data_IF_203262121622
#
_entry.id   IF_203262121622
#
_cell.length_a   1.000
_cell.length_b   1.000
_cell.length_c   1.000
_cell.angle_alpha   90.00
_cell.angle_beta   90.00
_cell.angle_gamma   90.00
#
_symmetry.space_group_name_H-M   'P 1'
#
loop_
_entity.id
_entity.type
_entity.pdbx_description
1 polymer ?
#
# COMPACT_ATOMS: atom_id res chain seq x y z
N UNK A 1 4.82 26.78 4.01
CA UNK A 1 5.34 26.26 3.00
C UNK A 1 6.57 24.85 3.35
N UNK A 2 6.69 24.54 4.64
CA UNK A 2 7.45 23.54 4.96
C UNK A 2 6.93 21.96 4.51
N UNK A 3 6.01 21.40 4.65
CA UNK A 3 5.31 20.58 4.65
C UNK A 3 6.02 19.94 3.20
N UNK A 4 5.84 20.75 2.07
CA UNK A 4 5.91 19.69 0.69
C UNK A 4 7.50 19.30 0.77
N UNK A 5 8.04 20.34 1.32
CA UNK A 5 9.84 19.80 0.76
C UNK A 5 10.06 18.76 2.13
N UNK A 6 9.82 18.92 3.09
CA UNK A 6 9.77 17.38 4.08
C UNK A 6 9.25 16.21 3.36
N UNK A 7 7.91 16.11 2.64
CA UNK A 7 7.75 14.77 1.80
C UNK A 7 8.58 14.67 0.60
N UNK A 8 8.67 15.85 0.06
CA UNK A 8 9.23 15.69 -1.39
C UNK A 8 10.71 15.01 -0.69
N UNK A 9 11.19 15.48 0.40
CA UNK A 9 12.91 14.58 0.92
C UNK A 9 12.66 13.22 1.14
N UNK A 10 11.64 13.18 2.13
CA UNK A 10 11.59 11.47 2.39
C UNK A 10 10.67 10.53 1.61
N UNK A 11 10.17 11.27 0.33
CA UNK A 11 10.07 10.21 -0.97
C UNK A 11 11.12 10.06 -1.78
N UNK A 12 11.94 11.26 -1.77
CA UNK A 12 13.11 10.85 -2.78
C UNK A 12 14.19 9.97 -1.91
N UNK A 13 14.56 9.50 -0.48
CA UNK A 13 15.15 9.22 0.46
C UNK A 13 14.20 7.41 0.50
N UNK A 14 13.02 7.34 0.08
CA UNK A 14 12.99 6.25 0.09
C UNK A 14 12.78 5.37 -1.32
N UNK A 15 12.57 6.70 -2.54
CA UNK A 15 13.13 6.08 -3.39
C UNK A 15 14.32 5.22 -3.77
N UNK A 16 15.48 6.41 -3.05
CA UNK A 16 16.86 5.69 -3.31
C UNK A 16 16.93 4.56 -2.34
N UNK A 17 16.48 4.61 -1.55
CA UNK A 17 16.19 3.31 -0.05
C UNK A 17 16.41 1.87 -0.76
N UNK A 18 17.56 0.98 -0.48
CA UNK A 18 17.20 -0.49 -1.29
C UNK A 18 17.02 -1.18 0.04
N UNK A 19 15.63 -2.37 -0.47
CA UNK A 19 15.78 -2.88 0.81
C UNK A 19 15.94 -3.92 1.57
N UNK A 20 16.02 -3.51 2.71
CA UNK A 20 16.85 -4.32 3.69
C UNK A 20 17.26 -5.91 3.85
N UNK A 21 16.34 -6.12 3.19
CA UNK A 21 16.54 -7.93 2.89
C UNK A 21 17.60 -8.47 2.58
N UNK A 22 18.69 -7.66 1.72
CA UNK A 22 20.26 -8.00 1.68
C UNK A 22 20.96 -8.37 2.87
N UNK A 23 20.81 -8.54 3.64
CA UNK A 23 21.57 -9.25 4.91
C UNK A 23 21.74 -8.15 6.15
N UNK A 24 21.25 -8.17 7.14
CA UNK A 24 21.40 -8.27 8.55
C UNK A 24 22.18 -6.85 8.79
N UNK A 25 22.47 -5.71 8.27
CA UNK A 25 22.87 -4.32 8.34
C UNK A 25 21.45 -3.09 8.37
N UNK A 26 20.71 -2.78 10.22
CA UNK A 26 19.75 -2.11 10.00
C UNK A 26 20.63 -0.91 9.46
N UNK A 27 20.86 -0.43 8.35
CA UNK A 27 21.55 0.73 7.84
C UNK A 27 20.96 2.06 8.05
N UNK A 28 21.98 2.90 8.38
CA UNK A 28 21.65 4.03 9.20
C UNK A 28 20.51 4.68 8.02
N UNK A 29 20.39 4.32 7.06
CA UNK A 29 19.11 4.84 6.10
C UNK A 29 17.53 4.61 6.66
N UNK A 30 17.33 3.16 7.21
CA UNK A 30 16.13 2.68 7.90
C UNK A 30 15.95 3.34 9.15
N UNK A 31 17.11 3.39 10.20
CA UNK A 31 16.87 4.13 11.40
C UNK A 31 16.59 5.96 10.74
N UNK A 32 16.68 6.38 9.67
CA UNK A 32 16.54 7.45 9.36
C UNK A 32 15.27 7.72 8.82
N UNK A 33 14.86 6.71 8.23
CA UNK A 33 13.16 6.77 7.40
C UNK A 33 12.21 6.51 8.94
N UNK A 34 12.70 5.25 9.68
CA UNK A 34 11.54 4.95 10.94
C UNK A 34 11.64 6.52 11.87
N UNK A 35 13.03 7.22 12.02
CA UNK A 35 12.75 8.03 12.77
C UNK A 35 12.18 9.54 12.23
N UNK A 36 12.41 9.71 11.17
CA UNK A 36 11.52 10.49 10.01
C UNK A 36 10.00 10.08 10.21
N UNK A 37 9.40 9.15 9.56
CA UNK A 37 8.25 9.05 9.68
C UNK A 37 7.41 8.83 11.24
N UNK A 38 8.42 8.30 11.96
CA UNK A 38 7.86 8.96 13.64
C UNK A 38 7.43 9.90 14.26
N UNK A 39 7.89 10.97 13.28
CA UNK A 39 8.14 12.34 13.30
C UNK A 39 7.36 13.06 12.85
N UNK A 40 6.64 12.25 11.33
CA UNK A 40 5.35 12.97 10.88
C UNK A 40 3.94 13.27 11.40
N UNK A 41 3.35 14.37 11.28
CA UNK A 41 2.45 14.85 12.19
C UNK A 41 1.13 14.42 11.77
N UNK A 42 1.09 13.95 10.37
CA UNK A 42 -0.46 13.34 9.31
C UNK A 42 0.58 12.85 8.14
N UNK A 43 0.69 11.23 8.67
CA UNK A 43 1.25 10.36 7.52
C UNK A 43 0.56 9.93 6.11
N UNK A 44 -0.78 10.92 6.59
CA UNK A 44 -1.55 10.37 5.52
C UNK A 44 -1.96 11.32 4.62
N UNK A 45 -1.13 12.44 4.71
CA UNK A 45 -0.70 13.76 3.49
C UNK A 45 -0.33 12.83 1.89
N UNK A 46 -1.11 13.84 0.99
CA UNK A 46 -0.33 13.67 -0.21
C UNK A 46 0.37 13.98 -1.03
N UNK A 47 1.17 14.20 -1.93
CA UNK A 47 2.16 15.19 -2.55
C UNK A 47 1.21 15.69 -3.91
N UNK A 48 1.91 16.69 -4.81
CA UNK A 48 1.28 17.38 -5.78
C UNK A 48 0.60 16.42 -6.68
N UNK A 49 0.38 15.16 -6.74
CA UNK A 49 0.25 14.30 -7.83
C UNK A 49 -0.81 13.62 -6.68
N UNK A 50 -0.67 14.00 -5.96
CA UNK A 50 -1.88 12.64 -4.90
C UNK A 50 -1.30 11.13 -4.65
N UNK A 51 0.18 11.28 -4.75
CA UNK A 51 0.37 9.84 -3.85
C UNK A 51 0.59 10.30 -2.16
N UNK A 52 0.35 9.37 -1.84
CA UNK A 52 0.80 9.17 -0.02
C UNK A 52 1.74 8.79 0.37
N UNK A 53 2.66 8.73 1.34
CA UNK A 53 4.25 7.45 1.51
C UNK A 53 3.98 6.72 1.46
N UNK A 54 2.49 5.79 1.66
CA UNK A 54 2.21 4.74 1.90
C UNK A 54 1.86 3.69 0.51
N UNK A 55 1.30 4.67 -0.55
CA UNK A 55 1.19 4.36 -2.16
C UNK A 55 2.88 4.46 -2.99
N UNK A 56 3.32 5.05 -2.46
CA UNK A 56 4.93 5.00 -3.00
C UNK A 56 6.08 4.19 -2.65
N UNK A 57 5.62 3.72 -0.98
CA UNK A 57 6.48 2.39 -0.60
C UNK A 57 5.82 1.57 -0.79
N UNK A 58 4.34 1.17 -1.56
CA UNK A 58 3.61 -0.05 -1.61
C UNK A 58 4.63 -0.17 -3.77
N UNK A 59 4.36 0.72 -4.48
CA UNK A 59 4.70 0.83 -5.54
C UNK A 59 6.61 0.91 -6.03
N UNK A 60 7.00 0.58 -5.06
CA UNK A 60 8.34 0.78 -4.87
C UNK A 60 8.65 -0.50 -4.37
N UNK A 61 7.93 -1.82 -3.76
CA UNK A 61 7.89 -2.99 -2.53
C UNK A 61 8.76 -3.09 -1.65
N UNK A 62 8.71 -1.93 -0.90
CA UNK A 62 8.76 -1.73 0.44
C UNK A 62 8.98 -2.36 1.15
N UNK A 63 8.13 -3.41 1.41
CA UNK A 63 7.21 -3.86 2.63
C UNK A 63 7.82 -3.65 4.15
N UNK A 64 9.38 -3.62 4.34
CA UNK A 64 9.56 -2.98 5.81
C UNK A 64 9.12 -1.35 5.98
N UNK A 65 9.12 -0.54 4.56
CA UNK A 65 8.56 0.77 4.84
C UNK A 65 6.88 0.99 4.63
N UNK A 66 6.58 -0.19 3.95
CA UNK A 66 4.68 -0.13 4.35
C UNK A 66 4.28 -0.57 5.83
N UNK A 67 5.05 -1.39 6.06
CA UNK A 67 4.96 -1.60 7.89
C UNK A 67 5.29 -1.00 8.73
N UNK A 68 5.73 0.10 8.70
CA UNK A 68 6.54 1.63 9.38
C UNK A 68 5.68 2.61 9.13
N UNK A 69 4.73 2.71 7.87
CA UNK A 69 3.95 3.51 7.62
C UNK A 69 2.50 3.09 8.06
N UNK A 70 2.25 2.00 8.14
CA UNK A 70 0.83 1.50 8.75
C UNK A 70 0.86 1.37 10.43
N UNK A 71 2.17 1.09 11.01
CA UNK A 71 2.37 1.05 12.39
C UNK A 71 2.05 2.75 13.13
N UNK A 72 2.77 3.70 11.89
CA UNK A 72 2.56 5.22 12.58
C UNK A 72 0.88 5.52 11.97
N UNK A 73 0.08 4.94 11.51
CA UNK A 73 -1.32 5.38 11.45
C UNK A 73 -1.95 5.80 10.45
N UNK A 74 -1.03 5.29 8.88
CA UNK A 74 -1.47 5.28 7.51
C UNK A 74 -2.76 4.84 7.12
N UNK A 75 -3.12 5.19 6.85
CA UNK A 75 -4.53 4.65 6.61
C UNK A 75 -4.41 3.68 4.65
N UNK A 76 -4.75 2.79 4.78
CA UNK A 76 -4.42 2.32 3.66
C UNK A 76 -5.88 2.02 2.41
N UNK A 77 -6.50 2.41 2.46
CA UNK A 77 -7.72 3.22 2.12
C UNK A 77 -7.56 4.48 1.10
N UNK A 78 -6.42 5.27 1.50
CA UNK A 78 -6.33 6.65 0.59
C UNK A 78 -6.36 6.54 -0.45
N UNK A 79 -6.83 6.48 -1.51
CA UNK A 79 -6.03 6.34 -3.12
C UNK A 79 -5.68 7.68 -3.64
N UNK A 80 -5.21 7.42 -4.51
CA UNK A 80 -4.48 8.84 -5.18
C UNK A 80 -5.75 9.59 -6.13
N UNK A 81 -5.52 10.46 -6.61
CA UNK A 81 -6.13 11.40 -7.74
C UNK A 81 -7.15 10.49 -8.42
N UNK A 82 -6.59 9.80 -9.30
CA UNK A 82 -7.43 8.68 -10.35
C UNK A 82 -8.15 7.44 -9.83
N UNK A 83 -8.35 7.02 -8.29
CA UNK A 83 -8.56 6.16 -7.81
C UNK A 83 -8.26 5.15 -7.33
N UNK A 84 -6.88 5.14 -8.12
CA UNK A 84 -6.18 3.72 -7.54
C UNK A 84 -5.83 3.53 -5.69
N UNK A 85 -5.92 2.68 -5.40
CA UNK A 85 -5.89 2.59 -3.85
C UNK A 85 -4.27 1.18 -3.33
N UNK A 86 -3.93 1.93 -2.46
CA UNK A 86 -2.71 1.16 -2.04
C UNK A 86 -2.76 -0.21 -2.09
N UNK A 87 -3.29 -0.62 -1.74
CA UNK A 87 -3.96 -2.56 -2.44
C UNK A 87 -3.99 -2.66 -3.36
N UNK A 88 -4.58 -2.22 -4.10
CA UNK A 88 -4.79 -2.62 -5.58
C UNK A 88 -3.36 -2.16 -6.19
N UNK A 89 -2.51 -0.79 -6.39
CA UNK A 89 -1.10 -0.48 -6.50
C UNK A 89 -0.41 -2.16 -6.63
N UNK A 90 -0.38 -2.47 -5.44
CA UNK A 90 0.59 -3.74 -5.40
C UNK A 90 0.60 -5.06 -6.46
N UNK A 91 -0.21 -5.10 -7.48
CA UNK A 91 -0.70 -5.91 -8.24
C UNK A 91 0.25 -5.28 -9.68
N UNK A 92 0.16 -4.22 -9.64
CA UNK A 92 1.12 -3.19 -10.56
C UNK A 92 2.79 -3.81 -11.18
N UNK A 93 3.37 -4.42 -10.14
CA UNK A 93 4.66 -5.36 -10.50
C UNK A 93 4.35 -6.50 -10.08
N UNK A 94 4.95 -7.79 -10.61
CA UNK A 94 5.77 -9.09 -9.70
C UNK A 94 6.85 -8.39 -8.71
N UNK A 95 6.56 -9.27 -7.60
CA UNK A 95 7.76 -9.23 -6.80
C UNK A 95 7.77 -10.21 -5.28
N UNK A 96 8.66 -10.67 -4.73
CA UNK A 96 9.02 -11.43 -3.96
C UNK A 96 7.94 -10.86 -2.92
N UNK A 97 8.13 -9.70 -2.47
CA UNK A 97 7.93 -8.83 -1.08
C UNK A 97 6.45 -8.64 -1.37
N UNK A 98 5.68 -8.89 -2.48
CA UNK A 98 4.44 -8.55 -3.30
C UNK A 98 3.07 -9.20 -2.26
N UNK A 99 3.87 -10.49 -1.78
CA UNK A 99 2.72 -11.12 -0.66
C UNK A 99 3.21 -10.35 0.66
N UNK A 100 3.85 -10.28 1.01
CA UNK A 100 4.03 -9.53 2.15
C UNK A 100 3.36 -8.35 2.36
N UNK A 101 3.56 -7.53 0.84
CA UNK A 101 2.81 -5.92 1.43
C UNK A 101 1.33 -6.01 1.47
N UNK A 102 0.53 -7.26 0.39
CA UNK A 102 -1.06 -7.56 0.57
C UNK A 102 -1.28 -7.83 1.95
N UNK A 103 -0.33 -8.86 2.88
CA UNK A 103 -0.79 -9.13 4.20
C UNK A 103 -0.73 -8.04 4.81
N UNK A 104 0.28 -7.08 4.68
CA UNK A 104 0.44 -5.98 5.45
C UNK A 104 -1.00 -5.23 5.75
N UNK A 105 -1.26 -4.76 4.25
CA UNK A 105 -2.06 -3.76 3.99
C UNK A 105 -3.73 -4.62 4.69
N UNK A 106 -4.06 -6.05 4.00
CA UNK A 106 -5.04 -6.63 4.50
C UNK A 106 -5.11 -6.65 6.19
N UNK A 107 -4.44 -6.67 7.06
CA UNK A 107 -4.45 -6.70 8.59
C UNK A 107 -4.46 -5.28 8.76
N UNK A 108 -3.89 -4.75 8.47
CA UNK A 108 -4.48 -2.93 8.38
C UNK A 108 -5.35 -2.43 7.85
N UNK A 109 -6.15 -3.41 7.73
CA UNK A 109 -7.63 -3.39 7.05
C UNK A 109 -8.01 -2.15 6.36
N UNK A 110 -7.03 -2.84 5.05
CA UNK A 110 -7.32 -2.36 3.38
C UNK A 110 -8.48 -3.06 3.18
N UNK A 111 -9.33 -2.44 2.06
CA UNK A 111 -10.24 -2.84 1.54
C UNK A 111 -10.41 -3.19 0.17
N UNK A 112 -10.65 -4.59 -0.83
CA UNK A 112 -10.09 -4.87 -1.14
C UNK A 112 -11.46 -4.39 -2.13
N UNK A 113 -12.43 -4.52 -2.18
CA UNK A 113 -13.55 -3.88 -2.92
C UNK A 113 -13.42 -2.63 -3.06
N UNK A 114 -12.14 -1.65 -2.37
CA UNK A 114 -12.76 0.10 -2.92
C UNK A 114 -12.10 0.42 -4.07
N UNK A 115 -12.48 0.81 -5.06
CA UNK A 115 -12.44 1.22 -6.41
C UNK A 115 -12.87 2.51 -6.88
N UNK A 116 -12.91 3.60 -6.27
CA UNK A 116 -13.47 4.96 -7.78
C UNK A 116 -13.99 4.42 -8.66
N UNK A 117 -13.83 4.21 -9.71
CA UNK A 117 -14.41 3.36 -11.01
C UNK A 117 -14.23 1.70 -11.27
N UNK A 118 -15.49 1.37 -11.93
CA UNK A 118 -15.53 -0.08 -12.15
C UNK A 118 -14.06 0.00 -12.79
N UNK A 119 -13.47 -1.48 -12.19
CA UNK A 119 -12.16 -2.34 -12.54
C UNK A 119 -11.08 -1.78 -12.20
N UNK A 120 -11.42 -0.80 -10.68
CA UNK A 120 -10.41 0.13 -10.36
C UNK A 120 -9.96 -0.81 -9.05
N UNK A 121 -10.36 -2.09 -8.48
CA UNK A 121 -10.49 -2.71 -7.48
C UNK A 121 -9.71 -3.60 -7.40
N UNK A 122 -8.80 -3.39 -6.04
CA UNK A 122 -7.87 -4.69 -5.53
C UNK A 122 -7.84 -5.87 -6.51
N UNK A 123 -9.43 -6.48 -6.18
CA UNK A 123 -9.51 -7.59 -6.95
C UNK A 123 -9.60 -7.51 -8.68
N UNK A 124 -10.10 -6.56 -8.77
CA UNK A 124 -10.17 -6.55 -10.45
C UNK A 124 -8.65 -6.23 -10.91
N UNK A 125 -7.63 -6.09 -9.85
CA UNK A 125 -6.17 -5.80 -10.77
C UNK A 125 -5.61 -6.92 -10.13
N UNK A 126 -5.98 -7.92 -9.70
CA UNK A 126 -5.57 -9.40 -9.43
C UNK A 126 -6.37 -10.11 -10.17
N UNK A 127 -7.04 -9.84 -10.71
CA UNK A 127 -7.59 -10.61 -12.01
C UNK A 127 -7.13 -9.96 -13.69
N UNK A 128 -7.18 -9.09 -13.63
CA UNK A 128 -6.26 -8.45 -14.92
C UNK A 128 -4.61 -8.63 -15.06
N UNK A 129 -4.42 -8.90 -13.61
CA UNK A 129 -2.39 -9.13 -13.89
C UNK A 129 -2.12 -10.57 -13.96
N UNK A 130 -3.57 -11.54 -13.71
CA UNK A 130 -3.15 -12.79 -13.44
C UNK A 130 -2.44 -13.59 -12.02
N UNK A 131 -3.08 -12.41 -10.75
CA UNK A 131 -2.31 -12.62 -9.31
C UNK A 131 -2.27 -14.01 -9.10
N UNK A 132 -1.18 -14.91 -8.15
CA UNK A 132 -1.53 -16.27 -7.58
C UNK A 132 -2.68 -16.58 -6.71
N UNK A 133 -3.33 -17.70 -7.02
CA UNK A 133 -4.88 -17.92 -6.11
C UNK A 133 -4.68 -17.89 -4.95
N UNK A 134 -3.22 -17.84 -3.95
CA UNK A 134 -3.30 -17.50 -2.92
C UNK A 134 -3.32 -16.03 -2.42
N UNK A 135 -2.95 -15.04 -3.10
CA UNK A 135 -3.43 -13.63 -3.23
C UNK A 135 -4.83 -13.48 -2.98
N UNK A 136 -5.52 -13.98 -3.96
CA UNK A 136 -6.69 -13.46 -4.39
C UNK A 136 -7.27 -14.50 -3.06
N UNK A 137 -7.40 -15.62 -2.77
CA UNK A 137 -7.67 -16.03 -1.35
C UNK A 137 -7.48 -15.00 0.05
N UNK A 138 -6.30 -14.56 -0.32
CA UNK A 138 -5.97 -13.09 0.81
C UNK A 138 -7.12 -12.47 0.81
N UNK A 139 -7.65 -11.66 -0.62
CA UNK A 139 -8.17 -10.75 -0.49
C UNK A 139 -9.97 -10.97 -0.06
N UNK A 140 -10.07 -12.15 -0.35
CA UNK A 140 -11.11 -13.14 -0.26
C UNK A 140 -11.41 -12.71 1.35
N UNK A 141 -10.84 -13.26 2.30
CA UNK A 141 -10.75 -13.82 3.29
C UNK A 141 -11.09 -12.07 4.08
N UNK A 142 -9.82 -11.18 3.55
CA UNK A 142 -9.95 -9.44 4.01
C UNK A 142 -11.17 -8.97 3.70
N UNK A 143 -12.02 -9.34 2.71
CA UNK A 143 -13.23 -8.68 2.21
C UNK A 143 -14.49 -9.30 3.03
N UNK A 144 -14.50 -10.47 3.40
CA UNK A 144 -15.21 -11.65 4.24
C UNK A 144 -15.24 -10.83 5.40
N UNK A 145 -13.62 -10.60 6.22
CA UNK A 145 -13.47 -9.57 7.58
C UNK A 145 -14.30 -8.56 7.55
N UNK A 146 -13.93 -7.71 6.53
CA UNK A 146 -14.73 -6.58 6.56
C UNK A 146 -15.84 -6.01 5.96
N UNK A 147 -16.60 -7.07 5.46
CA UNK A 147 -18.31 -6.92 4.72
C UNK A 147 -19.19 -8.03 5.31
N UNK A 148 -18.71 -8.92 5.67
CA UNK A 148 -19.22 -10.66 5.87
C UNK A 148 -19.90 -11.26 4.92
N UNK A 149 -19.64 -10.63 3.29
CA UNK A 149 -20.08 -11.13 2.48
C UNK A 149 -19.20 -11.40 1.01
N UNK A 150 -18.94 -12.92 0.71
CA UNK A 150 -18.14 -13.20 -0.28
C UNK A 150 -18.03 -11.87 -1.37
N UNK A 151 -17.05 -12.05 -2.71
CA UNK A 151 -17.11 -11.05 -4.12
C UNK A 151 -18.75 -10.63 -4.55
N UNK A 152 -19.31 -12.11 -4.77
CA UNK A 152 -20.29 -12.63 -5.66
C UNK A 152 -21.43 -12.15 -5.19
N UNK A 153 -21.65 -11.57 -3.86
CA UNK A 153 -23.27 -11.67 -3.29
C UNK A 153 -23.30 -10.64 -3.54
N UNK A 154 -23.02 -9.21 -3.99
CA UNK A 154 -23.32 -8.30 -4.00
C UNK A 154 -23.25 -7.56 -5.19
N UNK A 155 -22.81 -7.14 -6.46
CA UNK A 155 -22.19 -7.19 -7.20
C UNK A 155 -22.37 -7.88 -8.81
N UNK A 156 -23.86 -8.09 -8.55
CA UNK A 156 -24.80 -9.18 -10.27
C UNK A 156 -25.77 -7.84 -9.94
N UNK A 157 -26.01 -7.17 -11.11
CA UNK A 157 -26.20 -5.90 -11.36
C UNK A 157 -26.47 -4.46 -11.24
N UNK A 158 -25.67 -3.75 -12.23
CA UNK A 158 -26.04 -2.65 -13.04
C UNK A 158 -25.10 -2.29 -14.01
#
# INVERSE_FOLDING_TARGET
MRRSGEMDRLLNEMAVYKTELARGSVTGQFRRIQATIQNIPDVNISNSEGYTYLMIAVMQHKADVVKLLLEAGADPNIGRRDGVRPLAAVFLKRTEQRQEIVRLLVDHGADPSLGDRPGQTAFDFAEITQAEPHLIELLEEANLRLHGVPRGSGQANA
#
